data_IF_348717782117
#
_entry.id   IF_348717782117
#
_cell.length_a   1.000
_cell.length_b   1.000
_cell.length_c   1.000
_cell.angle_alpha   90.00
_cell.angle_beta   90.00
_cell.angle_gamma   90.00
#
_symmetry.space_group_name_H-M   'P 1'
#
loop_
_entity.id
_entity.type
_entity.pdbx_description
1 polymer ?
#
# COMPACT_ATOMS: atom_id res chain seq x y z
N UNK A 1 10.72 -6.79 -33.55
CA UNK A 1 9.94 -5.47 -32.87
C UNK A 1 8.55 -5.56 -32.18
N UNK A 2 7.64 -5.97 -33.78
CA UNK A 2 6.45 -6.42 -33.96
C UNK A 2 5.85 -7.43 -32.90
N UNK A 3 6.54 -8.84 -33.01
CA UNK A 3 6.65 -9.85 -32.62
C UNK A 3 6.43 -9.83 -30.94
N UNK A 4 6.98 -9.20 -30.44
CA UNK A 4 7.35 -8.85 -28.57
C UNK A 4 6.41 -8.22 -28.14
N UNK A 5 5.64 -6.97 -29.17
CA UNK A 5 4.80 -6.07 -28.26
C UNK A 5 3.55 -6.34 -27.81
N UNK A 6 2.75 -7.63 -28.94
CA UNK A 6 1.25 -8.18 -28.91
C UNK A 6 1.23 -8.78 -27.30
N UNK A 7 1.99 -10.06 -26.76
CA UNK A 7 2.39 -10.98 -25.74
C UNK A 7 2.42 -9.96 -24.97
N UNK A 8 3.50 -8.38 -24.77
CA UNK A 8 3.48 -8.08 -23.96
C UNK A 8 2.16 -6.66 -23.58
N UNK A 9 1.73 -6.61 -24.22
CA UNK A 9 0.29 -5.74 -24.21
C UNK A 9 -0.55 -6.90 -23.23
N UNK A 10 -1.12 -8.44 -24.35
CA UNK A 10 -1.62 -9.07 -23.16
C UNK A 10 -1.71 -9.43 -21.94
N UNK A 11 -0.46 -9.64 -21.75
CA UNK A 11 0.01 -9.66 -20.65
C UNK A 11 -0.36 -8.62 -19.48
N UNK A 12 -0.31 -7.23 -19.88
CA UNK A 12 0.06 -5.91 -19.52
C UNK A 12 -1.97 -5.84 -18.89
N UNK A 13 -2.64 -6.95 -20.06
CA UNK A 13 -4.41 -6.40 -19.82
C UNK A 13 -4.66 -7.37 -18.71
N UNK A 14 -4.28 -8.31 -18.97
CA UNK A 14 -4.71 -9.71 -18.06
C UNK A 14 -4.17 -9.21 -16.92
N UNK A 15 -3.22 -8.54 -16.47
CA UNK A 15 -2.54 -8.11 -14.89
C UNK A 15 -3.24 -7.50 -14.54
N UNK A 16 -3.53 -6.22 -15.49
CA UNK A 16 -4.90 -5.00 -15.16
C UNK A 16 -6.34 -5.75 -14.49
N UNK A 17 -6.81 -6.10 -15.53
CA UNK A 17 -8.09 -7.65 -15.59
C UNK A 17 -7.89 -7.73 -14.54
N UNK A 18 -6.88 -8.68 -13.52
CA UNK A 18 -7.02 -9.36 -12.31
C UNK A 18 -7.04 -8.77 -11.29
N UNK A 19 -5.92 -7.49 -11.59
CA UNK A 19 -5.68 -6.36 -10.46
C UNK A 19 -7.05 -5.77 -10.21
N UNK A 20 -7.60 -5.26 -11.23
CA UNK A 20 -8.91 -5.03 -10.80
C UNK A 20 -9.80 -5.56 -10.03
N UNK A 21 -9.83 -6.94 -10.51
CA UNK A 21 -11.13 -7.91 -10.05
C UNK A 21 -10.84 -7.93 -8.00
N UNK A 22 -9.25 -8.19 -7.78
CA UNK A 22 -8.93 -8.51 -6.54
C UNK A 22 -9.21 -7.32 -6.15
N UNK A 23 -8.85 -5.77 -6.36
CA UNK A 23 -9.15 -4.83 -5.49
C UNK A 23 -10.71 -4.56 -5.75
N UNK A 24 -11.69 -4.76 -6.52
CA UNK A 24 -13.22 -4.98 -6.53
C UNK A 24 -13.70 -5.90 -4.66
N UNK A 25 -12.92 -7.12 -4.85
CA UNK A 25 -13.18 -8.04 -4.16
C UNK A 25 -12.64 -7.48 -2.34
N UNK A 26 -11.51 -6.74 -2.52
CA UNK A 26 -11.10 -6.29 -1.38
C UNK A 26 -12.32 -5.31 -1.17
N UNK A 27 -12.56 -4.12 -1.93
CA UNK A 27 -13.63 -3.28 -1.77
C UNK A 27 -14.76 -4.01 -1.07
N UNK A 28 -15.28 -4.82 -1.63
CA UNK A 28 -16.67 -5.52 -1.32
C UNK A 28 -16.45 -5.64 0.36
N UNK A 29 -15.05 -6.71 0.13
CA UNK A 29 -15.02 -7.68 2.14
C UNK A 29 -14.79 -6.42 2.75
N UNK A 30 -14.03 -5.41 2.40
CA UNK A 30 -13.88 -4.36 3.40
C UNK A 30 -14.93 -3.80 3.68
N UNK A 31 -16.18 -3.90 2.56
CA UNK A 31 -17.33 -2.69 3.24
C UNK A 31 -18.13 -3.37 4.06
N UNK A 32 -18.04 -4.71 4.79
CA UNK A 32 -18.35 -5.13 6.15
C UNK A 32 -18.66 -4.94 6.88
N UNK A 33 -18.99 -4.20 7.57
CA UNK A 33 -19.30 -3.73 8.78
C UNK A 33 -18.30 -4.52 10.44
N UNK A 34 -18.87 -5.96 10.07
CA UNK A 34 -18.37 -6.76 11.44
C UNK A 34 -16.77 -7.54 10.93
N UNK A 35 -16.15 -6.46 9.92
CA UNK A 35 -14.53 -7.09 9.31
C UNK A 35 -13.84 -5.97 10.51
N UNK A 36 -12.96 -6.76 11.36
CA UNK A 36 -11.57 -6.26 11.87
C UNK A 36 -10.96 -4.87 10.90
N UNK A 37 -10.44 -3.86 11.58
CA UNK A 37 -9.72 -3.04 10.70
C UNK A 37 -8.29 -3.41 10.71
N UNK A 38 -7.86 -4.70 11.30
CA UNK A 38 -6.58 -5.47 11.10
C UNK A 38 -6.73 -6.11 10.06
N UNK A 39 -7.60 -7.10 9.88
CA UNK A 39 -7.84 -7.80 8.63
C UNK A 39 -8.63 -6.98 7.52
N UNK A 40 -9.00 -5.34 7.36
CA UNK A 40 -8.95 -4.83 6.04
C UNK A 40 -7.67 -3.90 5.98
N UNK A 41 -6.79 -3.87 6.84
CA UNK A 41 -5.45 -3.38 6.59
C UNK A 41 -4.80 -4.65 6.05
N UNK A 42 -4.69 -5.63 5.81
CA UNK A 42 -4.32 -6.46 5.87
C UNK A 42 -4.94 -7.12 4.19
N UNK A 43 -5.96 -7.21 3.81
CA UNK A 43 -6.51 -7.09 2.66
C UNK A 43 -6.32 -6.39 1.37
N UNK A 44 -6.33 -4.74 2.16
CA UNK A 44 -5.78 -3.89 1.40
C UNK A 44 -4.11 -3.60 1.27
N UNK A 45 -3.59 -3.93 1.55
CA UNK A 45 -2.01 -4.30 1.63
C UNK A 45 -1.71 -5.54 0.30
N UNK A 46 -2.73 -6.94 0.68
CA UNK A 46 -2.17 -7.94 -0.19
C UNK A 46 -2.81 -7.14 -1.70
N UNK A 47 -4.28 -6.00 -1.75
CA UNK A 47 -4.63 -6.03 -3.19
C UNK A 47 -3.39 -4.88 -3.54
N UNK A 48 -2.49 -4.13 -2.75
CA UNK A 48 -1.94 -3.37 -3.06
C UNK A 48 -0.59 -4.02 -3.70
N UNK A 49 -0.06 -4.97 -2.98
CA UNK A 49 1.32 -5.80 -3.67
C UNK A 49 0.71 -6.78 -4.50
N UNK A 50 -0.65 -6.96 -4.84
CA UNK A 50 -0.96 -7.44 -6.12
C UNK A 50 -1.01 -6.70 -7.67
N UNK A 51 -0.89 -5.11 -7.48
CA UNK A 51 -1.09 -4.31 -8.36
C UNK A 51 0.65 -4.41 -8.83
N UNK A 52 1.67 -4.27 -7.76
CA UNK A 52 3.06 -3.85 -7.85
C UNK A 52 3.80 -5.08 -8.26
N UNK A 53 3.09 -6.47 -7.96
CA UNK A 53 3.64 -7.84 -8.26
C UNK A 53 2.96 -8.68 -9.66
N UNK A 54 3.36 -8.23 -10.62
CA UNK A 54 2.73 -9.32 -11.97
C UNK A 54 2.61 -10.35 -11.89
N UNK A 55 1.96 -11.25 -10.76
CA UNK A 55 1.99 -12.87 -10.55
C UNK A 55 2.16 -13.63 -11.77
N UNK A 56 1.16 -13.07 -12.28
CA UNK A 56 0.80 -13.82 -13.79
C UNK A 56 1.61 -14.13 -14.86
N UNK A 57 2.22 -12.84 -15.04
CA UNK A 57 3.32 -13.20 -15.72
C UNK A 57 4.58 -13.86 -15.59
N UNK A 58 4.81 -13.61 -14.43
CA UNK A 58 5.90 -14.52 -13.96
C UNK A 58 6.19 -15.60 -14.21
N UNK A 59 4.56 -16.53 -13.65
CA UNK A 59 4.12 -17.59 -14.04
C UNK A 59 4.21 -18.22 -15.41
N UNK A 60 3.92 -17.77 -16.37
CA UNK A 60 3.91 -17.32 -18.03
C UNK A 60 5.36 -17.65 -18.37
N UNK A 61 6.21 -17.03 -17.63
CA UNK A 61 7.72 -17.13 -18.18
C UNK A 61 8.61 -17.88 -17.32
N UNK A 62 8.02 -18.40 -16.53
CA UNK A 62 8.69 -19.46 -15.92
C UNK A 62 8.25 -21.12 -16.18
N UNK A 63 7.17 -21.10 -16.46
CA UNK A 63 5.83 -22.03 -16.33
C UNK A 63 5.62 -22.64 -17.84
N UNK A 64 5.93 -21.62 -18.61
CA UNK A 64 5.53 -22.12 -20.49
C UNK A 64 6.99 -21.70 -21.23
N UNK A 65 7.16 -22.97 -21.85
CA UNK A 65 7.75 -23.24 -23.08
C UNK A 65 7.40 -22.84 -23.92
N UNK A 66 7.38 -22.30 -24.87
CA UNK A 66 7.33 -22.05 -26.59
C UNK A 66 5.96 -23.04 -27.20
N UNK A 67 4.94 -22.13 -26.59
CA UNK A 67 3.72 -22.42 -27.11
C UNK A 67 3.13 -21.37 -28.24
N UNK A 68 3.34 -21.46 -29.57
CA UNK A 68 2.61 -21.12 -30.55
C UNK A 68 1.27 -21.17 -30.48
N UNK A 69 0.42 -20.68 -29.77
CA UNK A 69 -0.74 -20.12 -29.95
C UNK A 69 -1.69 -20.30 -28.89
N UNK A 70 -1.03 -19.37 -27.69
CA UNK A 70 -1.56 -19.12 -26.32
C UNK A 70 -2.81 -18.21 -26.86
N UNK A 71 -4.04 -18.39 -27.16
CA UNK A 71 -4.52 -17.80 -27.21
C UNK A 71 -5.57 -17.00 -26.44
N UNK A 72 -5.50 -15.66 -26.62
CA UNK A 72 -6.06 -14.63 -27.47
C UNK A 72 -7.68 -15.04 -26.62
N UNK A 73 -7.76 -14.52 -25.72
CA UNK A 73 -9.22 -13.66 -25.11
C UNK A 73 -9.93 -12.95 -26.21
N UNK A 74 -10.63 -13.44 -27.05
CA UNK A 74 -11.07 -13.01 -28.68
C UNK A 74 -10.71 -11.69 -28.74
N UNK A 75 -11.69 -11.00 -27.87
CA UNK A 75 -11.96 -9.30 -27.64
C UNK A 75 -11.11 -8.69 -27.44
N UNK A 76 -9.43 -9.22 -26.94
CA UNK A 76 -8.25 -8.33 -26.48
C UNK A 76 -7.46 -8.67 -27.31
N UNK A 77 -7.46 -9.83 -28.23
CA UNK A 77 -6.60 -9.72 -29.18
C UNK A 77 -6.79 -8.81 -30.25
N UNK A 78 -8.59 -9.03 -30.68
CA UNK A 78 -8.82 -8.04 -31.97
C UNK A 78 -8.60 -6.37 -31.97
N UNK A 79 -8.12 -6.64 -30.42
CA UNK A 79 -7.83 -5.04 -30.11
C UNK A 79 -6.27 -4.99 -30.33
N UNK A 80 -5.53 -6.00 -29.86
CA UNK A 80 -4.22 -6.13 -29.42
C UNK A 80 -3.52 -5.90 -31.11
N UNK A 81 -4.67 -6.45 -32.45
CA UNK A 81 -4.59 -6.70 -33.19
C UNK A 81 -4.83 -5.40 -34.28
N UNK A 82 -5.63 -4.56 -34.22
CA UNK A 82 -6.09 -3.43 -34.10
C UNK A 82 -4.77 -2.06 -34.28
N UNK A 83 -4.45 -2.47 -32.91
CA UNK A 83 -3.87 -1.28 -31.96
C UNK A 83 -2.39 -1.61 -33.08
N UNK A 84 -1.47 -3.00 -33.19
CA UNK A 84 -0.58 -2.92 -34.36
C UNK A 84 -0.53 -2.44 -35.34
N UNK A 85 -1.82 -2.42 -36.18
CA UNK A 85 -2.00 -1.90 -37.58
C UNK A 85 -2.11 -0.38 -37.58
N UNK A 86 -2.06 0.48 -36.50
CA UNK A 86 -2.03 1.59 -36.29
C UNK A 86 -0.65 2.22 -35.28
N UNK A 87 0.45 1.76 -35.88
CA UNK A 87 1.31 1.95 -35.24
C UNK A 87 1.63 3.51 -34.58
N UNK A 88 1.15 4.81 -35.47
CA UNK A 88 1.41 5.86 -35.10
C UNK A 88 0.44 6.26 -33.62
N UNK A 89 -0.73 6.00 -33.70
CA UNK A 89 -1.42 5.55 -32.20
C UNK A 89 -0.55 5.07 -31.26
N UNK A 90 -0.16 4.19 -30.85
CA UNK A 90 0.44 2.84 -30.26
C UNK A 90 1.61 4.00 -29.66
N UNK A 91 2.74 4.27 -30.54
CA UNK A 91 3.59 4.89 -30.31
C UNK A 91 3.01 6.38 -29.40
N UNK A 92 2.01 6.85 -29.72
CA UNK A 92 1.57 8.06 -28.97
C UNK A 92 0.83 7.91 -27.60
N UNK A 93 0.31 6.14 -27.48
CA UNK A 93 -0.51 6.07 -26.41
C UNK A 93 1.12 5.52 -25.44
N UNK A 94 2.23 4.91 -25.62
CA UNK A 94 3.33 5.03 -25.27
C UNK A 94 4.03 5.96 -24.63
N UNK A 95 4.33 6.92 -25.62
CA UNK A 95 4.94 7.95 -25.18
C UNK A 95 3.94 8.95 -24.04
N UNK A 96 2.61 8.81 -23.98
CA UNK A 96 1.42 9.53 -22.89
C UNK A 96 2.31 8.79 -21.37
N UNK A 97 1.73 7.12 -21.71
CA UNK A 97 1.91 6.78 -20.69
C UNK A 97 3.60 6.67 -20.07
N UNK A 98 4.55 6.54 -20.59
CA UNK A 98 6.09 6.93 -20.39
C UNK A 98 6.24 7.81 -19.70
N UNK A 99 5.27 9.40 -20.53
CA UNK A 99 6.28 10.44 -19.87
C UNK A 99 4.91 10.94 -18.43
N UNK A 100 4.05 10.32 -18.46
CA UNK A 100 3.18 9.98 -16.81
C UNK A 100 3.91 9.19 -16.08
N UNK A 101 4.62 8.18 -16.45
CA UNK A 101 5.44 7.23 -15.68
C UNK A 101 6.27 7.97 -15.21
N UNK A 102 7.65 8.82 -16.10
CA UNK A 102 8.68 9.19 -15.54
C UNK A 102 8.33 10.72 -14.58
N UNK A 103 7.01 11.41 -14.99
CA UNK A 103 6.62 12.34 -14.04
C UNK A 103 6.47 12.17 -12.42
N UNK A 104 5.83 10.97 -12.58
CA UNK A 104 5.43 10.47 -11.50
C UNK A 104 6.71 9.70 -10.56
N UNK A 105 7.68 8.95 -11.02
CA UNK A 105 8.89 8.44 -10.93
C UNK A 105 9.59 9.74 -10.26
N UNK A 106 9.76 10.50 -10.70
CA UNK A 106 10.60 11.95 -10.95
C UNK A 106 10.38 12.66 -9.37
N UNK A 107 8.99 12.46 -9.26
CA UNK A 107 7.86 12.90 -8.14
C UNK A 107 8.19 12.36 -6.58
N UNK A 108 8.41 10.95 -7.36
CA UNK A 108 8.25 9.92 -5.77
C UNK A 108 10.04 9.73 -5.82
N UNK A 109 10.70 10.14 -6.59
CA UNK A 109 12.43 10.35 -6.45
C UNK A 109 12.61 11.38 -5.78
N UNK A 110 12.26 12.69 -6.17
CA UNK A 110 12.27 14.29 -5.27
C UNK A 110 11.86 13.78 -3.49
N UNK A 111 10.67 13.07 -3.71
CA UNK A 111 10.27 13.63 -2.19
C UNK A 111 11.00 12.13 -1.46
N UNK A 112 11.40 10.88 -1.84
CA UNK A 112 11.95 10.28 -1.11
C UNK A 112 13.84 10.73 -1.03
N UNK A 113 14.43 11.88 -1.35
CA UNK A 113 15.60 12.58 -1.27
C UNK A 113 15.12 13.22 -0.46
N UNK A 114 14.33 13.82 -0.74
CA UNK A 114 13.94 14.88 0.88
C UNK A 114 13.47 13.99 1.44
N UNK A 115 13.03 13.42 2.18
CA UNK A 115 12.57 12.50 3.14
C UNK A 115 14.21 12.19 3.83
N UNK A 116 15.04 11.77 2.91
CA UNK A 116 16.12 11.47 3.37
C UNK A 116 17.27 12.18 3.71
N UNK A 117 17.31 13.38 2.96
CA UNK A 117 17.50 14.80 3.44
C UNK A 117 17.51 15.33 4.72
N UNK A 118 16.47 15.20 5.01
CA UNK A 118 16.09 15.73 5.94
C UNK A 118 16.17 15.00 7.53
N UNK A 119 16.14 13.42 6.94
CA UNK A 119 16.61 12.38 8.03
C UNK A 119 18.30 12.59 8.35
N UNK A 120 19.18 12.37 7.33
CA UNK A 120 20.22 13.02 7.54
C UNK A 120 20.77 14.07 8.23
N UNK A 121 20.10 15.44 7.90
CA UNK A 121 20.46 16.36 8.35
C UNK A 121 20.29 16.56 9.90
N UNK A 122 19.16 15.73 10.36
CA UNK A 122 18.51 15.80 11.80
C UNK A 122 19.00 14.83 12.46
N UNK A 123 19.62 13.82 11.96
CA UNK A 123 20.63 12.64 12.80
C UNK A 123 21.74 12.07 12.16
N UNK A 124 23.17 13.11 13.10
CA UNK A 124 24.15 12.16 12.80
C UNK A 124 24.98 11.21 13.26
N UNK A 125 24.17 11.14 14.85
CA UNK A 125 24.13 9.99 15.69
C UNK A 125 23.80 8.68 15.24
N UNK A 126 24.71 7.49 14.88
CA UNK A 126 24.54 6.12 14.71
C UNK A 126 24.05 5.99 16.06
N UNK A 127 24.20 6.23 16.95
CA UNK A 127 23.85 5.17 18.47
C UNK A 127 22.50 5.80 18.22
N UNK A 128 21.61 5.19 18.93
CA UNK A 128 20.22 4.87 19.54
C UNK A 128 20.06 6.26 20.94
N UNK A 129 19.19 6.93 21.20
CA UNK A 129 19.40 7.63 22.77
C UNK A 129 18.88 6.27 23.33
N UNK A 130 17.62 5.72 22.78
CA UNK A 130 17.03 4.22 23.61
C UNK A 130 16.36 3.45 22.66
N UNK A 131 15.66 1.98 23.39
CA UNK A 131 15.10 1.34 22.73
C UNK A 131 13.74 1.13 23.17
N UNK A 132 12.81 0.88 22.25
CA UNK A 132 11.64 0.33 22.77
C UNK A 132 10.58 -0.64 21.85
N UNK A 133 10.42 -1.68 22.46
CA UNK A 133 9.94 -2.96 21.75
C UNK A 133 10.97 -3.56 20.84
N UNK A 134 12.57 -3.58 20.84
CA UNK A 134 13.47 -3.53 20.29
C UNK A 134 13.55 -2.84 18.97
N UNK A 135 12.55 -1.88 19.03
CA UNK A 135 12.97 -0.75 17.50
C UNK A 135 13.77 0.83 18.18
N UNK A 136 15.10 0.97 17.77
CA UNK A 136 15.76 2.15 18.38
C UNK A 136 15.35 3.03 17.97
N UNK A 137 15.15 3.97 18.92
CA UNK A 137 14.46 5.28 19.61
C UNK A 137 15.67 7.01 19.03
N UNK A 138 15.42 7.51 18.02
CA UNK A 138 16.10 8.79 18.06
C UNK A 138 15.59 10.29 18.67
N UNK A 139 16.01 11.15 19.18
CA UNK A 139 15.59 12.65 19.78
C UNK A 139 16.22 13.25 18.27
N UNK A 140 15.53 13.80 18.10
CA UNK A 140 15.63 14.97 16.84
C UNK A 140 15.52 16.44 16.85
N UNK A 141 16.45 17.19 16.49
CA UNK A 141 16.08 18.75 16.60
C UNK A 141 15.22 18.91 15.78
N UNK A 142 14.24 20.45 16.05
CA UNK A 142 13.47 20.98 14.93
C UNK A 142 11.76 20.69 15.34
N UNK A 143 10.92 21.20 14.87
CA UNK A 143 9.50 21.50 14.96
C UNK A 143 8.92 20.23 14.40
N UNK A 144 8.95 18.48 14.40
CA UNK A 144 8.81 17.33 13.90
C UNK A 144 7.23 17.14 14.76
N UNK A 145 6.54 16.05 14.04
CA UNK A 145 5.79 15.23 14.77
C UNK A 145 6.64 13.54 14.93
N UNK A 146 6.24 13.13 15.85
CA UNK A 146 6.74 11.46 15.70
C UNK A 146 6.45 10.57 14.78
N UNK A 147 7.56 10.12 14.26
CA UNK A 147 7.35 9.57 12.91
C UNK A 147 8.73 8.21 13.27
N UNK A 148 8.03 7.16 12.01
CA UNK A 148 8.84 6.28 11.96
C UNK A 148 10.18 6.46 11.05
N UNK A 149 11.14 6.43 11.02
CA UNK A 149 12.08 6.41 9.52
C UNK A 149 12.82 5.18 9.30
N UNK A 150 13.24 5.23 7.95
CA UNK A 150 14.12 4.03 7.43
C UNK A 150 12.44 3.49 6.67
N UNK A 151 13.37 2.21 5.67
CA UNK A 151 12.43 1.64 4.89
C UNK A 151 12.55 0.12 5.55
N UNK A 152 13.76 -0.21 5.32
CA UNK A 152 14.65 -1.91 5.78
C UNK A 152 14.62 -1.78 7.83
N UNK A 153 14.99 -0.79 7.95
CA UNK A 153 15.98 -0.82 9.13
C UNK A 153 15.38 0.45 9.96
N UNK A 154 14.08 0.19 10.40
CA UNK A 154 13.27 0.92 10.34
C UNK A 154 13.65 1.36 12.27
N UNK A 155 13.23 2.97 12.66
CA UNK A 155 13.76 3.75 13.72
C UNK A 155 12.90 4.61 14.10
N UNK A 156 12.32 5.11 15.16
CA UNK A 156 10.99 5.90 15.80
C UNK A 156 12.34 7.43 16.18
N UNK A 157 11.90 8.72 15.67
CA UNK A 157 11.97 10.03 15.20
C UNK A 157 11.22 10.16 16.51
N UNK A 158 11.92 11.36 17.38
CA UNK A 158 10.93 11.97 18.39
C UNK A 158 11.59 13.43 18.33
N UNK A 159 10.37 14.09 18.34
CA UNK A 159 11.08 15.65 18.53
C UNK A 159 11.66 16.05 20.20
N UNK A 160 12.73 16.45 20.45
CA UNK A 160 13.11 16.56 21.30
C UNK A 160 12.73 17.91 22.22
N UNK A 161 11.97 17.40 23.74
CA UNK A 161 11.72 18.18 24.17
C UNK A 161 9.66 17.71 24.40
N UNK A 162 9.93 16.59 23.67
CA UNK A 162 8.02 16.16 23.83
C UNK A 162 8.23 15.27 24.97
N UNK A 163 8.89 15.24 25.93
CA UNK A 163 8.78 14.40 27.32
C UNK A 163 8.16 15.66 28.02
N UNK A 164 8.35 17.03 27.62
CA UNK A 164 7.93 18.20 28.39
C UNK A 164 6.44 18.49 28.14
N UNK A 165 5.70 18.15 26.46
CA UNK A 165 4.68 18.03 25.85
C UNK A 165 3.96 16.98 26.75
N UNK A 166 3.93 15.61 26.53
CA UNK A 166 3.39 15.01 26.58
C UNK A 166 3.40 14.36 28.16
N UNK A 167 2.33 13.77 28.86
CA UNK A 167 2.90 12.68 29.95
C UNK A 167 3.33 11.43 29.39
N UNK A 168 3.80 11.04 30.52
CA UNK A 168 4.50 9.48 30.00
C UNK A 168 3.53 8.68 29.86
N UNK A 169 2.24 8.56 29.94
CA UNK A 169 1.29 7.45 29.08
C UNK A 169 0.92 8.01 28.23
N UNK A 170 1.39 9.54 27.96
CA UNK A 170 0.54 10.23 26.87
C UNK A 170 2.06 9.49 25.50
N UNK A 171 2.68 9.99 25.68
CA UNK A 171 4.54 9.37 25.14
C UNK A 171 4.59 7.73 24.50
N UNK A 172 3.83 6.72 26.34
CA UNK A 172 3.93 5.70 26.03
C UNK A 172 2.97 5.07 24.61
N UNK A 173 2.03 5.69 25.13
CA UNK A 173 1.17 5.88 24.21
C UNK A 173 1.28 5.57 22.41
N UNK A 174 1.95 7.07 22.21
CA UNK A 174 2.37 7.59 20.72
C UNK A 174 3.38 6.81 21.02
N UNK A 175 4.71 5.88 21.63
CA UNK A 175 5.68 5.39 21.28
C UNK A 175 5.09 3.66 20.77
N UNK A 176 4.02 3.16 21.29
CA UNK A 176 3.32 2.01 20.61
C UNK A 176 2.73 2.11 19.81
N UNK A 177 2.23 3.31 19.17
CA UNK A 177 1.51 3.39 17.86
C UNK A 177 2.73 3.86 16.56
N UNK A 178 3.65 3.99 16.90
CA UNK A 178 5.04 4.51 16.15
C UNK A 178 5.75 2.94 16.06
N UNK A 179 5.84 2.20 17.32
CA UNK A 179 6.55 0.73 17.27
C UNK A 179 5.58 -0.11 16.63
N UNK A 180 4.24 0.08 16.17
CA UNK A 180 3.59 -0.86 15.41
C UNK A 180 3.86 -0.32 14.15
N UNK A 181 3.87 0.59 13.43
CA UNK A 181 4.36 0.62 12.05
C UNK A 181 5.59 1.00 11.88
N UNK A 182 6.54 0.45 12.47
CA UNK A 182 7.77 0.25 12.43
C UNK A 182 8.27 -1.03 12.32
N UNK A 183 7.78 -1.93 13.45
CA UNK A 183 7.41 -3.68 13.12
C UNK A 183 7.11 -3.99 11.55
N UNK A 184 5.86 -3.42 11.36
CA UNK A 184 5.42 -3.45 10.22
C UNK A 184 6.02 -3.03 9.14
N UNK A 185 7.11 -2.45 8.76
CA UNK A 185 7.70 -1.49 7.88
C UNK A 185 6.70 -0.88 7.29
N UNK A 186 6.04 0.16 7.19
CA UNK A 186 4.96 0.54 6.73
C UNK A 186 5.32 2.05 5.19
N UNK A 187 6.64 1.91 5.94
CA UNK A 187 7.05 2.98 4.74
C UNK A 187 7.62 1.94 3.62
N UNK A 188 8.55 1.02 3.39
CA UNK A 188 8.43 -0.01 2.66
C UNK A 188 7.08 -0.11 2.19
N UNK A 189 6.43 -0.61 2.58
CA UNK A 189 4.60 -0.73 2.24
C UNK A 189 3.87 0.33 1.41
N UNK A 190 4.74 1.44 1.82
CA UNK A 190 4.18 2.60 1.07
C UNK A 190 4.91 3.04 -0.31
N UNK A 191 6.27 2.83 -0.34
CA UNK A 191 6.80 2.80 -1.42
C UNK A 191 6.69 1.66 -2.44
N UNK A 192 6.49 0.53 -2.32
CA UNK A 192 6.35 -0.45 -2.67
C UNK A 192 4.98 -0.43 -3.94
N UNK A 193 3.71 0.46 -2.86
CA UNK A 193 2.21 1.00 -3.66
C UNK A 193 2.70 2.30 -4.07
N UNK A 194 3.41 3.30 -4.22
CA UNK A 194 4.09 4.37 -4.63
C UNK A 194 4.67 3.97 -6.20
N UNK A 195 5.26 3.07 -5.62
CA UNK A 195 6.04 2.66 -7.38
C UNK A 195 5.07 2.14 -8.42
N UNK A 196 4.37 1.01 -7.77
CA UNK A 196 3.35 0.67 -8.55
C UNK A 196 2.08 1.72 -9.15
N UNK A 197 1.68 2.91 -8.39
CA UNK A 197 1.55 3.74 -8.91
C UNK A 197 2.08 5.16 -10.00
N UNK A 198 3.22 4.92 -9.92
CA UNK A 198 4.05 5.41 -10.77
C UNK A 198 3.87 4.47 -12.50
N UNK A 199 3.95 3.27 -12.54
CA UNK A 199 3.73 2.40 -13.38
C UNK A 199 2.06 2.56 -14.44
N UNK A 200 1.68 2.64 -12.95
CA UNK A 200 0.16 2.44 -13.48
C UNK A 200 -0.70 3.46 -13.13
N UNK A 201 -0.34 4.59 -12.78
CA UNK A 201 -0.80 6.15 -12.61
C UNK A 201 -2.10 6.23 -13.36
N UNK A 202 -2.26 5.99 -14.48
CA UNK A 202 -3.73 5.85 -14.97
C UNK A 202 -5.10 4.64 -14.39
N UNK A 203 -4.71 4.24 -13.42
CA UNK A 203 -5.51 2.93 -13.00
C UNK A 203 -6.15 3.65 -11.74
N UNK A 204 -7.49 3.88 -11.42
CA UNK A 204 -8.35 4.80 -10.87
C UNK A 204 -8.52 3.96 -9.16
N UNK A 205 -8.11 2.48 -9.38
CA UNK A 205 -8.40 1.47 -8.11
C UNK A 205 -7.33 1.71 -7.82
N UNK A 206 -6.17 1.76 -8.01
CA UNK A 206 -4.83 1.49 -7.51
C UNK A 206 -4.41 3.32 -6.70
N UNK A 207 -5.30 4.50 -7.16
CA UNK A 207 -5.60 5.28 -6.35
C UNK A 207 -6.46 5.05 -5.04
N UNK A 208 -7.59 4.46 -4.95
CA UNK A 208 -8.44 4.02 -4.23
C UNK A 208 -7.84 3.15 -3.26
N UNK A 209 -7.02 2.12 -3.82
CA UNK A 209 -6.20 1.13 -2.45
C UNK A 209 -5.42 1.45 -1.70
N UNK A 210 -4.92 2.68 -2.37
CA UNK A 210 -3.83 3.67 -1.56
C UNK A 210 -4.48 4.54 -0.83
N UNK A 211 -5.52 5.54 -0.71
CA UNK A 211 -6.52 5.97 -0.27
C UNK A 211 -6.67 5.16 1.29
N UNK A 212 -7.53 4.13 0.64
CA UNK A 212 -7.70 2.73 1.46
C UNK A 212 -6.87 2.13 2.38
N UNK A 213 -5.68 2.38 1.89
CA UNK A 213 -4.24 0.96 2.50
C UNK A 213 -3.93 2.38 3.80
N UNK A 214 -4.00 3.52 3.41
CA UNK A 214 -3.55 4.60 4.46
C UNK A 214 -4.01 4.75 5.64
N UNK A 215 -5.58 4.97 5.12
CA UNK A 215 -6.70 4.96 6.58
C UNK A 215 -6.69 3.64 6.80
N UNK A 216 -6.64 2.20 6.44
CA UNK A 216 -6.77 0.91 7.49
C UNK A 216 -5.09 0.98 8.07
N UNK A 217 -3.58 1.72 7.57
CA UNK A 217 -2.50 1.57 8.81
C UNK A 217 -2.88 1.92 9.47
N UNK A 218 -3.32 3.83 9.71
CA UNK A 218 -3.39 4.35 10.99
C UNK A 218 -4.36 3.90 11.90
N UNK A 219 -5.73 3.22 11.31
CA UNK A 219 -6.75 2.71 12.31
C UNK A 219 -6.09 1.43 12.81
N UNK A 220 -5.10 0.46 12.13
CA UNK A 220 -4.80 -0.39 12.59
C UNK A 220 -3.78 -0.25 14.23
N UNK A 221 -2.68 0.97 13.25
CA UNK A 221 -1.65 1.04 14.66
C UNK A 221 -2.61 1.79 16.08
N UNK A 222 -3.50 2.46 16.04
CA UNK A 222 -4.20 2.93 17.04
C UNK A 222 -5.22 1.65 17.82
N UNK A 223 -5.46 0.83 16.96
CA UNK A 223 -6.30 -0.38 17.33
C UNK A 223 -5.26 -1.32 18.82
N UNK A 224 -3.82 -1.43 18.02
CA UNK A 224 -2.65 -1.89 18.89
C UNK A 224 -2.74 -1.06 20.55
N UNK A 225 -3.23 0.26 20.13
CA UNK A 225 -3.14 1.33 21.72
C UNK A 225 -4.58 0.95 22.22
N UNK A 226 -5.42 0.99 21.57
CA UNK A 226 -6.53 0.46 22.18
C UNK A 226 -6.98 -1.16 23.06
N UNK A 227 -5.74 -1.35 22.16
CA UNK A 227 -5.98 -3.30 23.18
C UNK A 227 -5.40 -2.72 24.44
N UNK A 228 -4.51 -2.28 24.70
CA UNK A 228 -4.17 -1.89 26.42
C UNK A 228 -4.52 -1.00 26.96
N UNK A 229 -5.88 -0.64 26.61
CA UNK A 229 -6.58 0.82 27.09
C UNK A 229 -5.72 2.22 27.30
N UNK A 230 -4.94 2.42 26.20
CA UNK A 230 -4.37 3.28 26.25
C UNK A 230 -4.68 4.75 25.56
N UNK A 231 -6.19 4.25 24.47
CA UNK A 231 -6.74 5.06 23.56
C UNK A 231 -6.83 6.82 23.90
N UNK A 232 -7.52 6.75 25.32
CA UNK A 232 -7.86 8.54 25.19
C UNK A 232 -6.31 9.48 25.50
N UNK A 233 -5.21 8.63 25.86
CA UNK A 233 -3.77 9.12 26.16
C UNK A 233 -3.15 9.22 24.08
N UNK A 234 -3.74 8.63 23.98
CA UNK A 234 -2.84 8.79 22.41
C UNK A 234 -4.26 9.84 21.87
N UNK A 235 -5.45 10.25 22.43
CA UNK A 235 -6.63 10.95 21.88
C UNK A 235 -5.68 12.67 22.74
N UNK A 236 -5.60 12.91 23.92
CA UNK A 236 -4.96 13.71 24.22
C UNK A 236 -3.38 14.09 23.73
N UNK A 237 -2.63 13.29 23.22
CA UNK A 237 -1.51 13.19 22.84
C UNK A 237 -1.73 14.05 21.17
N UNK A 238 -2.34 13.35 20.64
CA UNK A 238 -2.89 13.94 19.32
C UNK A 238 -3.10 15.43 19.24
N UNK A 239 -3.82 15.86 19.95
CA UNK A 239 -4.31 16.84 20.26
C UNK A 239 -3.50 17.95 20.84
N UNK A 240 -2.56 17.50 21.54
CA UNK A 240 -1.21 18.31 21.54
C UNK A 240 -0.37 18.69 21.03
N UNK A 241 0.05 17.43 19.81
CA UNK A 241 1.10 17.80 19.09
C UNK A 241 -0.19 18.21 17.43
N UNK A 242 -0.88 18.61 17.48
CA UNK A 242 -1.99 18.78 16.39
C UNK A 242 -1.52 20.34 15.84
N UNK A 243 -0.69 20.92 15.22
CA UNK A 243 -0.65 22.38 14.58
C UNK A 243 -1.13 22.87 13.35
N UNK A 244 -1.62 23.79 13.65
CA UNK A 244 -2.44 24.98 12.65
C UNK A 244 -1.37 25.27 11.55
N UNK A 245 -0.50 24.73 11.39
CA UNK A 245 0.63 25.02 10.13
C UNK A 245 0.51 24.30 8.76
N UNK A 246 -0.56 23.43 8.72
CA UNK A 246 -0.36 22.79 7.55
C UNK A 246 -0.81 23.52 6.11
N UNK A 247 -0.44 23.45 5.00
CA UNK A 247 -0.98 24.20 3.30
C UNK A 247 -2.26 23.52 3.29
N UNK A 248 -3.78 24.76 2.85
CA UNK A 248 -4.73 24.05 2.90
C UNK A 248 -5.14 22.84 2.13
N UNK A 249 -4.31 22.55 0.85
CA UNK A 249 -5.21 21.35 0.36
C UNK A 249 -4.38 19.88 1.16
N UNK A 250 -3.17 19.78 1.81
CA UNK A 250 -3.17 18.74 3.02
C UNK A 250 -3.91 18.67 4.11
N UNK A 251 -4.61 19.89 4.19
CA UNK A 251 -5.76 19.72 5.91
C UNK A 251 -6.72 18.92 5.54
N UNK A 252 -7.18 19.16 4.13
CA UNK A 252 -9.13 18.16 4.19
C UNK A 252 -9.04 16.78 4.50
N UNK A 253 -8.12 16.32 3.31
CA UNK A 253 -7.74 15.14 3.96
C UNK A 253 -6.84 14.27 5.26
N UNK A 254 -5.53 15.16 5.44
CA UNK A 254 -5.00 14.99 6.91
C UNK A 254 -6.59 15.02 7.80
N UNK A 255 -7.51 15.97 8.08
CA UNK A 255 -8.47 16.45 8.94
C UNK A 255 -9.46 14.95 8.66
N UNK A 256 -9.68 14.83 7.34
CA UNK A 256 -10.93 13.57 7.40
C UNK A 256 -10.40 12.36 8.20
N UNK A 257 -9.07 11.73 8.22
CA UNK A 257 -8.27 10.82 8.47
C UNK A 257 -8.23 11.09 10.20
N UNK A 258 -7.64 12.41 10.73
CA UNK A 258 -7.29 12.23 11.87
C UNK A 258 -8.95 12.40 12.55
N UNK A 259 -10.04 13.17 11.55
CA UNK A 259 -11.89 12.78 12.06
C UNK A 259 -12.21 11.31 12.35
N UNK A 260 -11.56 10.55 11.55
CA UNK A 260 -12.02 8.66 11.80
C UNK A 260 -10.68 8.09 12.79
N UNK A 261 -10.07 8.63 13.09
CA UNK A 261 -8.82 8.62 13.95
C UNK A 261 -9.81 8.59 15.57
N UNK A 262 -10.08 9.76 15.61
CA UNK A 262 -10.64 10.42 17.25
C UNK A 262 -12.52 9.78 17.14
N UNK A 263 -12.94 9.55 16.16
CA UNK A 263 -14.24 9.00 16.21
C UNK A 263 -13.88 7.47 17.07
N UNK A 264 -13.01 6.64 16.18
CA UNK A 264 -13.18 5.40 16.79
C UNK A 264 -12.12 4.98 18.04
N UNK A 265 -11.08 6.48 18.19
CA UNK A 265 -10.79 6.29 19.49
C UNK A 265 -11.32 6.19 20.89
N UNK A 266 -12.30 7.08 20.35
CA UNK A 266 -13.54 8.04 21.55
C UNK A 266 -14.89 6.74 21.82
N UNK A 267 -14.83 5.85 20.55
CA UNK A 267 -16.38 5.11 20.67
C UNK A 267 -15.74 3.79 21.47
N UNK A 268 -16.82 3.65 22.47
CA UNK A 268 -16.07 2.74 23.32
C UNK A 268 -16.18 1.60 22.39
N UNK A 269 -15.77 0.68 23.46
CA UNK A 269 -14.43 -0.41 22.83
C UNK A 269 -15.71 -1.35 22.39
N UNK A 270 -15.49 -1.60 20.94
CA UNK A 270 -16.36 -2.76 20.13
C UNK A 270 -16.18 -4.17 20.50
N UNK A 271 -16.74 -4.95 20.96
CA UNK A 271 -16.92 -5.99 21.11
C UNK A 271 -15.55 -7.02 19.45
N UNK A 272 -14.77 -7.29 20.10
CA UNK A 272 -13.67 -8.17 19.67
C UNK A 272 -14.17 -8.38 18.54
N UNK A 273 -14.07 -8.10 17.26
CA UNK A 273 -14.68 -8.30 15.78
C UNK A 273 -15.00 -10.02 15.52
N UNK A 274 -15.55 -10.78 15.55
CA UNK A 274 -15.59 -12.63 15.28
C UNK A 274 -14.35 -12.61 14.24
N UNK A 275 -13.29 -13.44 15.51
CA UNK A 275 -12.01 -13.76 14.99
C UNK A 275 -12.14 -15.32 13.93
N UNK A 276 -13.08 -15.78 13.76
CA UNK A 276 -13.49 -16.64 12.64
C UNK A 276 -14.05 -15.91 12.06
N UNK A 277 -14.66 -15.28 11.60
CA UNK A 277 -15.42 -13.96 9.95
C UNK A 277 -14.22 -13.00 9.75
N UNK A 278 -13.10 -12.91 10.24
CA UNK A 278 -11.79 -12.53 10.00
C UNK A 278 -10.90 -12.82 9.59
N UNK A 279 -10.89 -14.33 10.14
CA UNK A 279 -9.81 -15.50 9.45
C UNK A 279 -10.65 -16.17 8.01
N UNK A 280 -12.15 -16.14 8.32
CA UNK A 280 -12.78 -16.33 6.64
C UNK A 280 -12.09 -15.25 5.56
N UNK A 281 -12.63 -14.29 6.01
CA UNK A 281 -12.34 -13.27 4.69
C UNK A 281 -10.69 -13.08 4.81
N UNK A 282 -10.07 -13.63 5.61
CA UNK A 282 -8.55 -13.13 4.98
C UNK A 282 -8.15 -14.05 3.93
N UNK A 283 -8.57 -15.49 4.09
CA UNK A 283 -8.98 -17.24 3.57
C UNK A 283 -9.43 -16.67 1.94
N UNK A 284 -11.02 -16.37 2.55
CA UNK A 284 -11.45 -16.31 1.07
C UNK A 284 -10.78 -14.55 0.00
N UNK A 285 -10.46 -13.82 0.85
CA UNK A 285 -9.63 -12.98 0.01
C UNK A 285 -8.05 -14.02 -0.43
N UNK A 286 -7.31 -14.33 -0.10
CA UNK A 286 -6.39 -15.33 -0.43
C UNK A 286 -6.54 -16.76 -1.52
N UNK A 287 -7.76 -16.84 -1.23
CA UNK A 287 -8.22 -17.81 -2.30
C UNK A 287 -8.68 -17.21 -4.00
N UNK A 288 -9.28 -15.99 -3.56
CA UNK A 288 -9.11 -14.84 -4.29
C UNK A 288 -7.66 -14.65 -5.21
N UNK A 289 -7.17 -14.19 -4.25
CA UNK A 289 -5.26 -13.94 -5.37
C UNK A 289 -4.82 -14.75 -5.59
N UNK A 290 -5.02 -16.33 -4.98
CA UNK A 290 -4.83 -17.92 -5.86
C UNK A 290 -5.38 -18.23 -6.96
N UNK A 291 -6.70 -17.83 -7.23
CA UNK A 291 -7.38 -17.92 -8.19
C UNK A 291 -7.29 -17.32 -9.56
N UNK A 292 -6.19 -16.71 -9.41
CA UNK A 292 -6.14 -15.80 -10.61
C UNK A 292 -4.50 -16.84 -10.78
N UNK A 293 -3.72 -16.84 -10.14
CA UNK A 293 -2.76 -17.66 -10.50
C UNK A 293 -3.26 -18.79 -11.09
N UNK A 294 -3.82 -19.62 -10.57
CA UNK A 294 -4.14 -20.90 -10.70
C UNK A 294 -5.42 -20.72 -12.34
N UNK A 295 -5.80 -19.64 -12.47
CA UNK A 295 -6.84 -19.69 -13.80
C UNK A 295 -5.65 -19.29 -15.09
N UNK A 296 -4.58 -18.37 -14.62
CA UNK A 296 -3.66 -18.13 -15.40
C UNK A 296 -2.58 -19.40 -15.76
N UNK A 297 -2.38 -20.62 -14.36
CA UNK A 297 -1.90 -21.51 -15.18
C UNK A 297 -2.51 -22.22 -15.72
N UNK A 298 -3.51 -22.85 -15.79
CA UNK A 298 -4.59 -23.45 -16.01
C UNK A 298 -5.22 -23.14 -17.74
N UNK A 299 -5.17 -21.91 -18.18
CA UNK A 299 -5.36 -21.34 -19.05
C UNK A 299 -4.03 -21.80 -20.41
N UNK A 300 -3.00 -21.22 -19.41
CA UNK A 300 -1.46 -22.45 -20.33
C UNK A 300 -1.47 -23.87 -19.98
N UNK A 301 -1.93 -24.40 -19.75
CA UNK A 301 -1.77 -25.54 -19.57
C UNK A 301 -3.13 -26.41 -20.44
N UNK A 302 -4.25 -25.72 -20.74
CA UNK A 302 -5.11 -26.02 -21.43
C UNK A 302 -4.79 -25.73 -23.12
N UNK A 303 -3.76 -24.36 -23.44
CA UNK A 303 -3.32 -24.38 -24.37
C UNK A 303 -2.05 -25.34 -25.04
N UNK A 304 -1.55 -26.32 -23.76
CA UNK A 304 -0.52 -27.30 -23.64
C UNK A 304 -1.21 -28.53 -24.53
N UNK A 305 -2.20 -28.70 -24.66
CA UNK A 305 -2.64 -29.78 -24.76
C UNK A 305 -2.84 -29.76 -26.62
N UNK A 306 -2.22 -30.79 -27.71
CA UNK A 306 -2.08 -30.51 -28.91
C UNK A 306 -3.93 -31.00 -28.97
N UNK A 307 -4.78 -30.76 -30.16
CA UNK A 307 -6.03 -31.15 -30.54
C UNK A 307 -5.36 -32.13 -31.70
N UNK A 308 -5.28 -33.50 -31.52
CA UNK A 308 -5.05 -34.51 -32.22
C UNK A 308 -6.00 -34.43 -33.16
#
# INVERSE_FOLDING_TARGET
>A
MREHLAPALYFLQVHLLYATLVGLGAWALTSLRSASVTAKFRIWTAASLNFALPVGGFIDRFGATDLPGAHQLGPLAAFDQALAQHLPLAALLCALWLSGAVLMLLRLWVRVVGERREERGRDRRRVPDFYVHGVPVHFIAGRCSPAVGGMVRTHICLPRGIERLLSGRELDAVLLHEVTHAKRRDNLLRLIHEFALCLLWFHPLLWLTGARLALYRELSCDESVLSVNCGRFLVSALAKLARPESSFVLRSAAISLVSHRLDRLLAPALPAGNRLLNGLMVVAFGVLLLSGVFLTVAHTACCLVPVG
#
